data_IF_558227703007
#
_entry.id   IF_558227703007
#
_cell.length_a   1.000
_cell.length_b   1.000
_cell.length_c   1.000
_cell.angle_alpha   90.00
_cell.angle_beta   90.00
_cell.angle_gamma   90.00
#
_symmetry.space_group_name_H-M   'P 1'
#
loop_
_entity.id
_entity.type
_entity.pdbx_description
1 polymer ?
#
# COMPACT_ATOMS: atom_id res chain seq x y z
N UNK A 1 -18.55 -12.05 -5.86
CA UNK A 1 -17.77 -11.47 -5.02
C UNK A 1 -16.79 -12.41 -4.15
N UNK A 2 -15.66 -12.16 -3.80
CA UNK A 2 -15.36 -13.25 -3.43
C UNK A 2 -15.68 -12.85 -1.38
N UNK A 3 -15.18 -14.13 -0.70
CA UNK A 3 -15.87 -13.28 0.67
C UNK A 3 -14.97 -12.69 1.71
N UNK A 4 -13.80 -13.21 1.26
CA UNK A 4 -12.28 -12.08 1.41
C UNK A 4 -11.56 -11.76 0.09
N UNK A 5 -11.39 -10.16 0.02
CA UNK A 5 -10.79 -9.31 -1.27
C UNK A 5 -9.92 -8.10 -0.90
N UNK A 6 -9.14 -7.88 -1.97
CA UNK A 6 -8.32 -7.40 -1.72
C UNK A 6 -8.29 -5.77 -2.91
N UNK A 7 -8.02 -4.57 -2.39
CA UNK A 7 -7.90 -3.33 -3.09
C UNK A 7 -6.56 -3.61 -3.55
N UNK A 8 -6.91 -2.79 -4.89
CA UNK A 8 -5.31 -3.20 -5.59
C UNK A 8 -4.69 -1.30 -5.73
N UNK A 9 -3.53 -1.54 -6.33
CA UNK A 9 -2.48 -0.06 -6.14
C UNK A 9 -2.69 0.13 -7.27
N UNK A 10 -2.36 1.48 -7.89
CA UNK A 10 -1.53 1.85 -9.06
C UNK A 10 -0.58 3.24 -8.25
N UNK A 11 0.99 2.67 -8.97
CA UNK A 11 1.48 4.16 -9.05
C UNK A 11 1.87 4.16 -10.04
N UNK A 12 1.81 5.78 -10.47
CA UNK A 12 2.30 6.48 -11.36
C UNK A 12 3.73 7.14 -10.77
N UNK A 13 4.91 7.06 -11.48
CA UNK A 13 6.03 7.19 -10.58
C UNK A 13 6.65 8.58 -11.83
N UNK A 14 6.91 9.32 -11.50
CA UNK A 14 7.07 10.73 -12.32
C UNK A 14 8.70 11.03 -11.72
N UNK A 15 9.51 11.77 -12.81
CA UNK A 15 10.37 12.06 -12.88
C UNK A 15 10.44 13.63 -13.30
N UNK A 16 10.72 14.60 -12.32
CA UNK A 16 10.65 15.97 -12.37
C UNK A 16 11.37 16.90 -12.75
N UNK A 17 11.63 18.06 -13.81
CA UNK A 17 12.58 18.87 -13.62
C UNK A 17 12.28 20.26 -12.76
N UNK A 18 12.04 19.55 -11.56
CA UNK A 18 11.92 21.12 -10.55
C UNK A 18 12.58 20.44 -9.34
N UNK A 19 12.75 21.24 -8.15
CA UNK A 19 12.90 21.07 -6.95
C UNK A 19 12.35 21.94 -5.82
N UNK A 20 12.01 20.99 -4.73
CA UNK A 20 11.19 21.85 -3.80
C UNK A 20 9.62 21.44 -4.37
N UNK A 21 9.27 20.56 -4.81
CA UNK A 21 7.54 20.64 -5.63
C UNK A 21 6.88 20.48 -3.94
N UNK A 22 7.04 20.02 -2.92
CA UNK A 22 6.62 19.95 -1.47
C UNK A 22 7.61 19.61 -0.91
N UNK A 23 7.49 20.08 0.91
CA UNK A 23 8.45 19.71 1.70
C UNK A 23 8.02 18.57 2.58
N UNK A 24 7.02 17.80 2.42
CA UNK A 24 6.76 16.94 3.12
C UNK A 24 6.81 15.15 2.58
N UNK A 25 7.42 13.95 2.65
CA UNK A 25 7.67 13.16 2.61
C UNK A 25 6.42 12.10 1.69
N UNK A 26 5.15 12.70 2.08
CA UNK A 26 3.96 12.28 1.49
C UNK A 26 2.91 13.22 1.91
N UNK A 27 1.77 13.02 0.95
CA UNK A 27 0.48 14.15 0.94
C UNK A 27 -0.74 13.11 1.06
N UNK A 28 -1.63 13.44 1.89
CA UNK A 28 -2.78 12.73 0.89
C UNK A 28 -3.81 14.00 0.27
N UNK A 29 -4.48 13.11 -0.69
CA UNK A 29 -5.11 14.36 -1.28
C UNK A 29 -6.76 13.57 -1.21
N UNK A 30 -7.75 14.90 -0.51
CA UNK A 30 -8.96 14.34 -0.09
C UNK A 30 -10.10 15.37 -0.84
N UNK A 31 -9.72 15.94 -2.25
CA UNK A 31 -10.26 17.09 -3.18
C UNK A 31 -10.96 15.53 -3.94
N UNK A 32 -12.14 15.59 -4.37
CA UNK A 32 -13.07 15.03 -5.16
C UNK A 32 -13.00 15.30 -6.45
N UNK A 33 -12.72 16.22 -6.75
CA UNK A 33 -12.44 16.82 -8.45
C UNK A 33 -10.91 16.00 -8.42
N UNK A 34 -10.22 15.08 -8.17
CA UNK A 34 -9.14 13.93 -8.56
C UNK A 34 -9.23 12.45 -8.13
N UNK A 35 -8.74 12.05 -9.11
CA UNK A 35 -8.26 10.26 -8.52
C UNK A 35 -7.25 10.27 -7.39
N UNK A 36 -6.08 10.68 -7.27
CA UNK A 36 -5.12 10.51 -6.89
C UNK A 36 -5.58 10.74 -5.23
N UNK A 37 -5.00 9.61 -4.20
CA UNK A 37 -5.24 9.52 -2.89
C UNK A 37 -3.88 9.96 -2.62
N UNK A 38 -2.63 9.46 -2.57
CA UNK A 38 -1.51 9.53 -2.21
C UNK A 38 -0.43 10.47 -3.46
N UNK A 39 -0.05 10.70 -2.82
CA UNK A 39 1.42 11.98 -3.46
C UNK A 39 2.81 11.47 -2.33
N UNK A 40 3.80 10.88 -2.98
CA UNK A 40 4.78 10.73 -1.90
C UNK A 40 6.36 11.19 -2.82
N UNK A 41 7.36 11.84 -2.14
CA UNK A 41 8.17 12.81 -2.92
C UNK A 41 9.28 11.90 -1.98
N UNK A 42 10.17 11.37 -2.77
CA UNK A 42 11.30 10.23 -2.86
C UNK A 42 12.49 11.25 -2.14
N UNK A 43 12.51 12.37 -2.60
CA UNK A 43 13.68 13.27 -2.16
C UNK A 43 13.92 13.56 -0.76
N UNK A 44 12.52 13.88 -0.38
CA UNK A 44 12.33 13.94 1.17
C UNK A 44 12.74 13.06 1.81
N UNK A 45 13.00 11.53 1.34
CA UNK A 45 13.07 10.45 2.51
C UNK A 45 15.14 10.65 2.41
N UNK A 46 15.47 10.90 1.20
CA UNK A 46 16.56 11.30 1.09
C UNK A 46 17.55 11.75 -0.11
N UNK A 47 18.21 12.75 -0.20
CA UNK A 47 18.61 13.35 -1.47
C UNK A 47 19.09 12.11 -2.01
N UNK A 48 19.77 11.24 -2.03
CA UNK A 48 20.51 10.25 -2.59
C UNK A 48 19.60 9.30 -3.91
N UNK A 49 17.73 9.88 -3.18
CA UNK A 49 17.13 8.70 -3.92
C UNK A 49 17.00 8.95 -5.66
N UNK A 50 17.74 10.50 -5.19
CA UNK A 50 17.65 10.61 -7.27
C UNK A 50 18.57 11.30 -7.49
N UNK A 51 19.70 10.30 -8.52
CA UNK A 51 21.01 11.16 -9.06
C UNK A 51 21.61 12.33 -9.23
N UNK A 52 20.44 13.07 -10.23
CA UNK A 52 20.65 14.45 -10.45
C UNK A 52 19.72 15.09 -9.64
N UNK A 53 19.97 16.13 -8.98
CA UNK A 53 19.83 16.92 -7.61
C UNK A 53 19.12 18.36 -8.06
N UNK A 54 19.02 18.25 -9.84
CA UNK A 54 17.82 19.24 -10.62
C UNK A 54 16.38 18.22 -10.21
N UNK A 55 16.60 17.14 -10.16
CA UNK A 55 15.12 16.22 -10.40
C UNK A 55 14.59 15.79 -8.88
N UNK A 56 13.48 16.18 -9.02
CA UNK A 56 12.43 15.14 -8.08
C UNK A 56 11.83 13.80 -8.56
N UNK A 57 11.88 12.89 -7.54
CA UNK A 57 10.89 11.62 -7.92
C UNK A 57 10.27 11.68 -7.08
N UNK A 58 8.66 11.60 -8.07
CA UNK A 58 7.06 11.35 -7.19
C UNK A 58 6.99 9.63 -6.87
N UNK A 59 6.18 9.37 -6.53
CA UNK A 59 4.94 8.83 -6.57
C UNK A 59 3.53 9.37 -6.67
N UNK A 60 2.68 9.16 -7.73
CA UNK A 60 1.18 9.56 -7.41
C UNK A 60 0.24 7.92 -7.35
N UNK A 61 -0.38 7.87 -6.53
CA UNK A 61 -0.87 6.99 -6.03
C UNK A 61 -2.68 7.03 -6.17
N UNK A 62 -2.90 5.62 -6.38
CA UNK A 62 -4.39 5.94 -6.70
C UNK A 62 -4.61 4.35 -6.00
N UNK A 63 -5.61 4.39 -5.36
CA UNK A 63 -6.21 2.78 -4.80
C UNK A 63 -7.62 2.45 -5.30
N UNK A 64 -8.02 1.50 -5.85
CA UNK A 64 -8.53 1.41 -6.78
C UNK A 64 -9.01 -0.62 -6.78
N UNK A 65 -9.93 -0.86 -7.22
CA UNK A 65 -10.33 -2.48 -7.57
C UNK A 65 -9.82 -2.34 -9.59
N UNK A 66 -9.32 -4.02 -9.39
CA UNK A 66 -9.50 -4.51 -11.01
C UNK A 66 -10.40 -4.11 -11.64
N UNK A 67 -12.02 -3.59 -11.11
CA UNK A 67 -13.24 -3.96 -11.95
C UNK A 67 -13.46 -2.42 -12.00
N UNK A 68 -12.76 -1.17 -11.09
CA UNK A 68 -12.94 -0.14 -11.57
C UNK A 68 -12.58 0.19 -13.05
N UNK A 69 -12.94 0.97 -13.71
CA UNK A 69 -12.48 1.99 -14.89
C UNK A 69 -10.99 2.40 -15.20
N UNK A 70 -10.90 2.99 -13.70
CA UNK A 70 -9.30 3.22 -13.37
C UNK A 70 -8.07 2.38 -13.78
N UNK A 71 -8.78 1.17 -13.34
CA UNK A 71 -7.64 -0.49 -13.61
C UNK A 71 -7.83 -0.69 -15.00
N UNK A 72 -8.81 -0.53 -16.15
CA UNK A 72 -8.36 -0.47 -16.92
C UNK A 72 -7.67 0.51 -18.12
N UNK A 73 -7.52 1.68 -17.32
CA UNK A 73 -7.01 2.80 -18.70
C UNK A 73 -5.88 1.92 -18.80
N UNK A 74 -5.26 2.52 -19.85
CA UNK A 74 -3.88 1.91 -20.49
C UNK A 74 -2.64 2.70 -19.32
N UNK A 75 -1.53 2.50 -19.91
CA UNK A 75 -0.74 3.31 -19.11
C UNK A 75 -0.17 4.66 -19.77
N UNK A 76 -0.58 5.01 -20.62
CA UNK A 76 -0.50 6.08 -21.48
C UNK A 76 -1.29 7.09 -20.76
N UNK A 77 -2.84 6.55 -21.02
CA UNK A 77 -3.81 7.40 -20.25
C UNK A 77 -3.75 7.60 -18.85
N UNK A 78 -3.37 6.44 -17.69
CA UNK A 78 -3.16 6.97 -16.38
C UNK A 78 -1.96 8.17 -16.12
N UNK A 79 -0.78 8.09 -17.10
CA UNK A 79 0.52 8.82 -17.05
C UNK A 79 -0.14 10.27 -17.77
N UNK A 80 -1.02 10.59 -18.24
CA UNK A 80 -2.15 11.82 -18.79
C UNK A 80 -2.67 12.16 -17.61
N UNK A 81 -3.65 11.35 -16.97
CA UNK A 81 -4.65 11.51 -16.01
C UNK A 81 -3.89 12.20 -14.68
N UNK A 82 -2.67 11.78 -14.23
CA UNK A 82 -1.30 11.88 -13.19
C UNK A 82 -0.81 13.31 -13.35
N UNK A 83 -0.61 13.66 -14.77
CA UNK A 83 -0.37 15.28 -14.43
C UNK A 83 -1.05 16.04 -14.82
N UNK A 84 -2.23 15.35 -15.55
CA UNK A 84 -3.82 17.12 -15.44
C UNK A 84 -3.88 17.01 -13.96
N UNK A 85 -3.60 15.60 -12.83
CA UNK A 85 -4.57 16.01 -11.74
C UNK A 85 -3.39 16.94 -11.01
N UNK A 86 -1.63 16.65 -11.12
CA UNK A 86 -0.53 17.19 -10.43
C UNK A 86 -0.77 18.44 -10.58
N UNK A 87 -0.84 19.09 -12.06
CA UNK A 87 -1.27 20.84 -12.82
C UNK A 87 -2.51 20.96 -11.79
N UNK A 88 -3.55 20.32 -12.03
CA UNK A 88 -4.80 20.89 -11.25
C UNK A 88 -4.45 20.98 -9.76
N UNK A 89 -4.01 20.46 -9.09
CA UNK A 89 -3.20 21.02 -8.03
C UNK A 89 -2.43 21.27 -7.92
N UNK A 90 -1.95 22.21 -8.51
CA UNK A 90 -0.90 23.08 -8.72
C UNK A 90 0.39 23.05 -8.10
N UNK A 91 0.73 21.33 -8.25
CA UNK A 91 1.79 20.97 -7.90
C UNK A 91 3.39 20.85 -9.04
N UNK A 92 2.64 20.36 -9.88
CA UNK A 92 3.61 20.17 -10.89
C UNK A 92 2.62 21.26 -12.41
N UNK A 93 3.87 21.66 -13.03
CA UNK A 93 3.40 21.80 -14.29
C UNK A 93 3.48 20.60 -15.14
N UNK A 94 2.69 20.33 -16.31
CA UNK A 94 2.81 19.38 -16.63
C UNK A 94 4.45 19.04 -18.00
N UNK A 95 4.83 20.36 -18.33
CA UNK A 95 5.56 20.00 -19.15
C UNK A 95 7.09 20.14 -18.00
N UNK A 96 7.15 19.92 -17.31
CA UNK A 96 8.21 19.66 -16.27
C UNK A 96 8.71 18.54 -15.91
N UNK A 97 7.69 17.16 -16.31
CA UNK A 97 7.57 15.97 -16.57
C UNK A 97 8.45 15.52 -17.63
N UNK A 98 9.95 15.21 -17.05
CA UNK A 98 10.77 14.21 -17.80
C UNK A 98 10.77 13.09 -17.97
N UNK A 99 9.96 12.13 -17.57
CA UNK A 99 9.74 10.66 -17.56
C UNK A 99 8.39 10.47 -16.35
N UNK A 100 7.89 9.14 -17.01
CA UNK A 100 7.07 7.97 -15.96
C UNK A 100 6.92 7.18 -16.57
N UNK A 101 6.88 6.47 -15.19
CA UNK A 101 6.03 4.88 -15.74
C UNK A 101 5.31 4.54 -14.77
N UNK A 102 4.26 3.59 -14.98
CA UNK A 102 3.28 2.67 -14.26
C UNK A 102 3.44 1.31 -13.71
N UNK A 103 3.02 1.08 -12.17
CA UNK A 103 3.29 0.21 -11.46
C UNK A 103 1.55 0.09 -11.13
N UNK A 104 1.28 -1.83 -11.22
CA UNK A 104 0.12 -2.37 -11.05
C UNK A 104 0.19 -3.50 -10.11
N UNK A 105 0.12 -3.28 -8.91
CA UNK A 105 -0.04 -4.37 -7.52
C UNK A 105 -1.63 -4.38 -7.39
N UNK A 106 -1.13 -5.96 -8.27
CA UNK A 106 -2.65 -6.75 -7.08
C UNK A 106 -2.73 -6.89 -5.77
N UNK A 107 -4.04 -6.91 -5.10
CA UNK A 107 -4.03 -7.23 -3.82
C UNK A 107 -3.16 -6.90 -2.66
N UNK A 108 -2.95 -5.29 -3.20
CA UNK A 108 -2.13 -4.89 -2.10
C UNK A 108 -2.68 -4.23 -0.73
N UNK A 109 -3.72 -4.57 -0.50
CA UNK A 109 -4.49 -3.98 0.91
C UNK A 109 -6.12 -4.98 0.97
N UNK A 110 -5.72 -6.12 2.26
CA UNK A 110 -6.96 -6.65 2.89
C UNK A 110 -7.82 -5.56 3.25
N UNK A 111 -9.62 -5.96 2.15
CA UNK A 111 -10.68 -5.01 2.41
C UNK A 111 -11.54 -5.59 3.70
N UNK A 112 -11.72 -4.70 4.59
CA UNK A 112 -12.50 -5.26 5.72
C UNK A 112 -13.48 -4.28 5.76
N UNK A 113 -14.70 -4.88 5.23
CA UNK A 113 -15.76 -4.96 5.41
C UNK A 113 -16.84 -4.95 6.39
N UNK A 114 -17.69 -4.39 6.38
CA UNK A 114 -18.86 -4.96 7.69
C UNK A 114 -19.03 -6.28 7.42
N UNK A 115 -18.96 -7.33 8.39
CA UNK A 115 -19.30 -8.47 8.81
C UNK A 115 -18.40 -9.67 8.10
N UNK A 116 -17.21 -8.81 7.65
CA UNK A 116 -15.81 -10.02 6.77
C UNK A 116 -15.51 -10.75 7.81
N UNK A 117 -15.58 -10.37 9.30
CA UNK A 117 -15.12 -11.41 10.33
C UNK A 117 -15.34 -13.03 9.99
N UNK A 118 -16.75 -13.66 9.84
CA UNK A 118 -16.90 -14.99 9.26
C UNK A 118 -16.44 -15.70 8.47
N UNK A 119 -16.04 -14.81 7.18
CA UNK A 119 -15.24 -15.42 5.88
C UNK A 119 -13.68 -15.70 6.58
N UNK A 120 -13.07 -14.60 7.24
CA UNK A 120 -11.88 -15.06 8.11
C UNK A 120 -11.46 -15.32 9.04
N UNK A 121 -12.63 -16.09 10.12
CA UNK A 121 -12.38 -16.98 10.49
C UNK A 121 -12.94 -18.83 9.92
N UNK A 122 -13.65 -18.27 8.64
CA UNK A 122 -13.35 -19.89 8.46
C UNK A 122 -12.16 -20.22 7.92
N UNK A 123 -11.20 -19.19 6.73
CA UNK A 123 -9.80 -19.62 6.60
C UNK A 123 -9.15 -19.72 7.54
N UNK A 124 -8.88 -19.17 8.65
CA UNK A 124 -8.64 -18.89 9.80
C UNK A 124 -8.34 -20.19 10.19
N UNK A 125 -9.32 -20.45 10.16
CA UNK A 125 -9.72 -22.09 11.14
C UNK A 125 -9.04 -23.22 10.05
N UNK A 126 -8.92 -22.89 8.85
CA UNK A 126 -8.78 -23.90 8.27
C UNK A 126 -7.39 -23.73 7.83
N UNK A 127 -6.73 -23.12 7.60
CA UNK A 127 -5.69 -23.11 7.44
C UNK A 127 -4.91 -23.56 8.90
N UNK A 128 -4.99 -23.43 10.16
CA UNK A 128 -4.74 -23.63 11.23
C UNK A 128 -5.04 -25.26 11.61
N UNK A 129 -5.84 -26.01 10.66
CA UNK A 129 -6.09 -27.58 10.63
C UNK A 129 -4.52 -28.08 9.93
N UNK A 130 -4.03 -27.51 9.34
CA UNK A 130 -2.62 -28.09 8.55
C UNK A 130 -1.38 -27.98 9.70
N UNK A 131 -0.93 -29.11 9.57
CA UNK A 131 0.31 -29.42 10.45
C UNK A 131 1.49 -28.75 10.00
N UNK A 132 1.76 -28.66 9.04
CA UNK A 132 3.03 -28.26 8.43
C UNK A 132 2.94 -26.63 7.45
N UNK A 133 1.83 -25.99 7.64
CA UNK A 133 1.83 -24.76 7.06
C UNK A 133 1.88 -23.38 7.69
N UNK A 134 2.12 -22.65 7.72
CA UNK A 134 2.06 -21.36 8.02
C UNK A 134 1.47 -20.39 7.52
N UNK A 135 0.23 -19.52 7.60
CA UNK A 135 -0.04 -17.91 6.62
C UNK A 135 0.85 -16.88 7.42
N UNK A 136 1.81 -15.97 6.93
CA UNK A 136 2.55 -14.83 6.80
C UNK A 136 2.23 -13.81 5.98
N UNK A 137 2.69 -12.87 6.83
CA UNK A 137 3.06 -11.44 5.76
C UNK A 137 1.25 -10.82 5.70
N UNK A 138 1.03 -10.02 4.46
CA UNK A 138 0.09 -8.68 4.54
C UNK A 138 -1.66 -9.90 4.02
N UNK A 139 -0.63 -10.31 2.88
CA UNK A 139 -1.76 -11.32 2.40
C UNK A 139 -2.36 -12.62 3.47
N UNK A 140 -1.36 -13.47 3.18
CA UNK A 140 -1.48 -14.84 4.05
C UNK A 140 -1.72 -14.62 5.75
N UNK A 141 -2.15 -13.36 5.83
CA UNK A 141 -2.44 -13.40 7.05
C UNK A 141 -4.07 -12.26 7.02
N UNK A 142 -4.39 -12.11 6.17
CA UNK A 142 -5.28 -11.08 5.81
C UNK A 142 -5.03 -9.71 6.63
N UNK A 143 -4.14 -9.47 6.76
CA UNK A 143 -3.88 -8.46 7.63
C UNK A 143 -3.41 -7.26 7.16
N UNK A 144 -3.64 -5.96 7.50
CA UNK A 144 -2.98 -5.06 7.24
C UNK A 144 -1.98 -4.50 7.81
N UNK A 145 -0.59 -5.18 7.38
CA UNK A 145 0.64 -5.43 8.12
C UNK A 145 1.54 -3.89 7.55
N UNK A 146 1.85 -3.85 8.27
CA UNK A 146 3.59 -2.88 7.85
C UNK A 146 4.36 -4.10 7.70
N UNK A 147 5.85 -3.58 6.83
CA UNK A 147 7.08 -4.40 6.49
C UNK A 147 7.68 -5.06 7.80
N UNK A 148 7.82 -4.50 8.91
CA UNK A 148 8.39 -5.05 9.77
C UNK A 148 7.19 -6.14 10.42
N UNK A 149 5.87 -6.56 10.50
CA UNK A 149 5.58 -7.13 10.59
C UNK A 149 5.28 -8.65 10.08
N UNK A 150 5.21 -8.50 8.60
CA UNK A 150 5.05 -9.16 7.53
C UNK A 150 6.38 -9.98 7.73
N UNK A 151 7.63 -9.34 8.08
CA UNK A 151 9.00 -10.06 8.10
C UNK A 151 8.75 -10.69 9.66
N UNK A 152 8.49 -10.00 10.48
CA UNK A 152 7.73 -10.59 11.89
C UNK A 152 7.34 -11.90 12.03
N UNK A 153 6.11 -12.01 11.54
CA UNK A 153 5.36 -13.12 10.94
C UNK A 153 6.42 -14.37 10.34
N UNK A 154 6.74 -13.63 9.16
CA UNK A 154 8.06 -15.59 8.46
C UNK A 154 8.85 -15.27 9.72
N UNK A 155 9.24 -14.79 10.13
CA UNK A 155 10.77 -15.33 11.60
C UNK A 155 9.69 -16.29 12.66
N UNK A 156 8.88 -15.87 12.95
CA UNK A 156 7.69 -16.32 14.08
C UNK A 156 7.48 -17.98 13.24
N UNK A 157 6.85 -18.33 12.03
CA UNK A 157 7.29 -18.83 11.35
C UNK A 157 8.31 -20.21 11.15
N UNK A 158 9.06 -19.66 10.66
CA UNK A 158 10.46 -20.23 10.53
C UNK A 158 10.76 -21.04 11.94
N UNK A 159 10.75 -19.98 13.44
CA UNK A 159 11.04 -20.68 14.64
C UNK A 159 10.23 -21.99 14.96
N UNK A 160 9.07 -21.66 14.73
CA UNK A 160 7.94 -22.31 14.78
C UNK A 160 8.25 -23.57 14.70
N UNK A 161 8.17 -23.91 13.07
CA UNK A 161 8.68 -25.06 12.38
C UNK A 161 10.44 -25.67 12.87
N UNK A 162 11.03 -24.89 13.41
CA UNK A 162 12.51 -25.43 13.89
C UNK A 162 12.22 -25.78 15.43
N UNK A 163 11.43 -25.88 15.64
CA UNK A 163 10.82 -26.14 17.34
C UNK A 163 11.72 -25.62 18.40
N UNK A 164 12.05 -24.05 18.41
CA UNK A 164 12.97 -23.18 19.01
C UNK A 164 12.37 -22.65 20.28
N UNK A 165 13.04 -22.75 21.31
CA UNK A 165 13.09 -22.22 22.75
C UNK A 165 11.39 -21.26 22.53
N UNK A 166 10.60 -21.49 22.86
CA UNK A 166 9.59 -20.36 23.59
C UNK A 166 8.30 -20.72 22.68
N UNK A 167 8.57 -21.77 21.47
CA UNK A 167 7.49 -22.08 20.65
C UNK A 167 6.10 -23.12 21.26
N UNK A 168 4.95 -23.19 20.66
CA UNK A 168 5.12 -22.01 19.55
C UNK A 168 4.31 -20.65 19.78
N UNK A 169 4.58 -19.69 18.78
CA UNK A 169 4.45 -18.65 18.91
C UNK A 169 3.26 -18.03 17.48
N UNK A 170 1.91 -17.55 18.63
CA UNK A 170 1.06 -17.33 17.98
C UNK A 170 0.88 -16.38 16.56
N UNK A 171 1.44 -16.74 15.73
CA UNK A 171 1.41 -15.91 14.33
C UNK A 171 -0.22 -14.98 13.93
N UNK A 172 -0.97 -15.61 14.27
CA UNK A 172 -2.40 -14.72 13.94
C UNK A 172 -2.50 -13.43 15.03
N UNK A 173 -1.96 -13.35 15.67
CA UNK A 173 -1.69 -12.48 16.93
C UNK A 173 -0.75 -11.02 16.48
N UNK A 174 -0.35 -11.54 15.71
CA UNK A 174 0.71 -10.38 15.12
C UNK A 174 0.15 -8.85 14.31
N UNK A 175 0.10 -7.79 14.74
CA UNK A 175 -0.48 -6.41 14.62
C UNK A 175 -1.88 -6.17 15.18
N UNK A 176 -2.38 -6.91 16.24
CA UNK A 176 -4.03 -7.04 17.16
C UNK A 176 -3.65 -5.13 17.59
N UNK A 177 -2.60 -4.73 17.54
CA UNK A 177 -2.76 -3.26 18.29
C UNK A 177 -3.00 -2.25 17.06
N UNK A 178 -3.01 -2.74 15.47
CA UNK A 178 -3.68 -1.78 15.02
C UNK A 178 -4.89 -1.51 14.97
N UNK A 179 -6.01 -2.36 16.00
CA UNK A 179 -7.19 -1.52 16.26
C UNK A 179 -7.47 -0.65 17.38
N UNK A 180 -6.09 -0.24 18.03
CA UNK A 180 -6.49 0.72 18.89
C UNK A 180 -5.79 2.20 18.49
N UNK A 181 -5.94 2.04 17.42
CA UNK A 181 -5.24 3.63 16.96
C UNK A 181 -6.00 4.45 16.66
N UNK A 182 -7.65 3.94 16.41
CA UNK A 182 -8.95 4.73 15.93
C UNK A 182 -9.55 5.18 17.12
N UNK A 183 -9.31 4.22 18.31
CA UNK A 183 -10.32 4.50 19.52
C UNK A 183 -9.64 6.27 20.43
N UNK A 184 -9.72 6.89 19.63
CA UNK A 184 -9.08 8.03 20.13
C UNK A 184 -10.65 8.93 20.66
N UNK A 185 -11.25 7.89 22.21
CA UNK A 185 -12.24 8.67 22.84
C UNK A 185 -11.96 10.22 22.79
N UNK A 186 -12.91 10.90 21.80
CA UNK A 186 -13.53 11.87 21.62
C UNK A 186 -13.92 12.53 23.36
N UNK A 187 -12.94 12.83 24.04
CA UNK A 187 -13.25 13.86 24.81
C UNK A 187 -14.28 15.19 24.77
#
# INVERSE_FOLDING_TARGET
MDALYYRDHITVNILVDDTGVFPDQWIYIHSPNVKVARIANYNNFSAEMVADKKMTALSVEYFVFQHEELWGLSDDSIKELAADELQYLGLIRKERIVSSWVVRETEAYPTYYINFEGAYDVVKARTDSYVNFSPIGRGGLYKYNNQDHSILSGLLAARNYLNLPGTPYRIWDINIDAQYHEDAKRK
#
